data_IF_902032686008
#
_entry.id   IF_902032686008
#
_cell.length_a   1.000
_cell.length_b   1.000
_cell.length_c   1.000
_cell.angle_alpha   90.00
_cell.angle_beta   90.00
_cell.angle_gamma   90.00
#
_symmetry.space_group_name_H-M   'P 1'
#
loop_
_entity.id
_entity.type
_entity.pdbx_description
1 polymer ?
#
# COMPACT_ATOMS: atom_id res chain seq x y z
N UNK A 1 61.77 -23.50 33.33
CA UNK A 1 61.67 -23.65 35.24
C UNK A 1 60.70 -22.82 35.85
N UNK A 2 59.88 -23.73 36.38
CA UNK A 2 58.72 -23.26 37.38
C UNK A 2 57.76 -21.64 37.13
N UNK A 3 56.34 -22.07 36.81
CA UNK A 3 55.45 -22.83 37.72
C UNK A 3 55.23 -21.63 38.89
N UNK A 4 53.66 -21.77 39.12
CA UNK A 4 52.89 -21.60 40.09
C UNK A 4 52.06 -20.07 39.89
N UNK A 5 50.75 -19.86 39.68
CA UNK A 5 49.76 -20.75 40.53
C UNK A 5 49.52 -19.90 41.92
N UNK A 6 48.81 -19.18 42.51
CA UNK A 6 47.95 -19.21 43.35
C UNK A 6 46.40 -18.41 43.27
N UNK A 7 45.55 -19.49 43.41
CA UNK A 7 44.06 -18.51 44.00
C UNK A 7 43.91 -18.13 44.84
N UNK A 8 43.03 -17.31 45.10
CA UNK A 8 42.19 -17.42 47.08
C UNK A 8 40.95 -16.33 46.32
N UNK A 9 40.16 -17.37 46.57
CA UNK A 9 38.22 -17.35 46.81
C UNK A 9 38.16 -16.74 47.81
N UNK A 10 37.30 -15.23 47.61
CA UNK A 10 36.60 -14.92 48.61
C UNK A 10 35.29 -14.51 47.92
N UNK A 11 34.34 -15.03 49.25
CA UNK A 11 32.85 -15.76 48.90
C UNK A 11 31.71 -14.80 49.36
N UNK A 12 30.93 -14.03 49.12
CA UNK A 12 29.97 -13.76 49.58
C UNK A 12 29.37 -12.11 49.25
N UNK A 13 28.97 -11.51 49.01
CA UNK A 13 27.17 -10.92 49.23
C UNK A 13 26.63 -10.24 48.71
N UNK A 14 25.95 -10.71 48.49
CA UNK A 14 24.57 -9.94 47.88
C UNK A 14 24.21 -9.37 45.91
N UNK A 15 23.30 -9.94 45.19
CA UNK A 15 22.13 -10.19 44.95
C UNK A 15 21.74 -9.97 43.61
N UNK A 16 20.86 -10.71 43.03
CA UNK A 16 19.74 -10.59 41.80
C UNK A 16 20.32 -10.21 40.41
N UNK A 17 20.36 -11.27 39.48
CA UNK A 17 19.54 -11.40 38.39
C UNK A 17 19.65 -9.82 37.20
N UNK A 18 19.49 -9.58 35.93
CA UNK A 18 19.33 -10.22 34.53
C UNK A 18 20.14 -10.28 33.89
N UNK A 19 20.59 -10.77 33.27
CA UNK A 19 20.77 -10.88 31.46
C UNK A 19 19.54 -11.03 30.72
N UNK A 20 18.87 -10.11 30.22
CA UNK A 20 18.63 -10.23 29.24
C UNK A 20 18.17 -8.74 29.16
N UNK A 21 18.43 -7.73 28.05
CA UNK A 21 18.37 -6.48 27.96
C UNK A 21 18.82 -6.09 26.21
N UNK A 22 18.77 -6.60 25.46
CA UNK A 22 19.09 -6.21 24.04
C UNK A 22 18.18 -6.48 22.92
N UNK A 23 16.78 -6.66 23.32
CA UNK A 23 16.12 -7.19 22.52
C UNK A 23 14.09 -6.40 23.34
N UNK A 24 14.84 -5.37 23.89
CA UNK A 24 13.59 -4.39 24.56
C UNK A 24 13.79 -2.93 24.12
N UNK A 25 13.76 -2.52 22.62
CA UNK A 25 13.86 -1.16 22.32
C UNK A 25 13.03 -1.07 21.18
N UNK A 26 12.45 -1.98 20.49
CA UNK A 26 10.94 -1.80 19.61
C UNK A 26 10.07 -2.17 19.90
N UNK A 27 9.30 -1.82 21.09
CA UNK A 27 7.81 -1.99 21.70
C UNK A 27 7.26 -0.80 22.81
N UNK A 28 8.05 0.26 22.67
CA UNK A 28 7.43 1.16 23.20
C UNK A 28 7.12 2.50 22.55
N UNK A 29 6.98 2.96 21.13
CA UNK A 29 6.48 3.96 20.49
C UNK A 29 5.22 3.37 19.83
N UNK A 30 4.48 2.85 20.83
CA UNK A 30 2.38 3.07 20.59
C UNK A 30 2.18 3.14 21.48
N UNK A 31 1.59 4.20 21.89
CA UNK A 31 0.33 4.21 22.80
C UNK A 31 0.08 5.91 23.13
N UNK A 32 0.72 6.54 22.28
CA UNK A 32 0.28 8.04 22.49
C UNK A 32 -0.15 8.95 20.73
N UNK A 33 0.25 8.24 20.08
CA UNK A 33 -0.50 8.53 18.66
C UNK A 33 -2.13 7.88 18.55
N UNK A 34 -2.54 6.82 19.45
CA UNK A 34 -3.67 6.81 18.98
C UNK A 34 -4.76 7.84 19.80
N UNK A 35 -4.42 8.52 20.56
CA UNK A 35 -5.62 9.72 21.34
C UNK A 35 -5.79 10.77 20.61
N UNK A 36 -5.55 11.41 19.82
CA UNK A 36 -5.31 12.42 18.54
C UNK A 36 -5.75 11.58 16.95
N UNK A 37 -5.66 10.69 17.04
CA UNK A 37 -6.42 9.58 15.97
C UNK A 37 -7.62 9.54 16.26
N UNK A 38 -7.98 9.50 17.66
CA UNK A 38 -9.51 9.32 18.12
C UNK A 38 -10.21 10.46 17.95
N UNK A 39 -9.45 11.87 17.69
CA UNK A 39 -10.69 13.21 17.37
C UNK A 39 -10.50 13.45 16.16
N UNK A 40 -9.83 13.33 15.28
CA UNK A 40 -9.91 13.06 13.68
C UNK A 40 -10.71 11.72 13.15
N UNK A 41 -10.96 10.85 13.78
CA UNK A 41 -11.53 9.52 13.42
C UNK A 41 -12.55 9.27 14.22
N UNK A 42 -13.20 10.38 14.69
CA UNK A 42 -14.73 10.19 15.14
C UNK A 42 -14.74 8.76 16.24
N UNK A 43 -15.06 8.86 17.26
CA UNK A 43 -15.48 8.36 18.02
C UNK A 43 -17.20 7.02 17.59
N UNK A 44 -17.32 7.52 16.74
CA UNK A 44 -18.64 7.19 15.92
C UNK A 44 -18.08 5.98 15.17
N UNK A 45 -16.93 5.84 14.77
CA UNK A 45 -16.35 4.59 14.09
C UNK A 45 -15.68 3.76 14.23
N UNK A 46 -15.90 3.18 15.22
CA UNK A 46 -15.18 1.81 15.71
C UNK A 46 -16.45 0.54 15.74
N UNK A 47 -17.21 0.45 14.95
CA UNK A 47 -17.94 -0.44 15.28
C UNK A 47 -17.38 -2.02 15.05
N UNK A 48 -18.47 -2.68 16.18
CA UNK A 48 -18.16 -4.16 16.67
C UNK A 48 -17.68 -4.94 15.37
N UNK A 49 -17.09 -5.59 14.66
CA UNK A 49 -17.45 -6.25 13.12
C UNK A 49 -18.01 -7.64 13.40
N UNK A 50 -18.49 -7.65 12.62
CA UNK A 50 -19.35 -8.81 12.66
C UNK A 50 -18.81 -10.33 12.34
N UNK A 51 -18.12 -11.16 13.37
CA UNK A 51 -17.61 -11.89 13.60
C UNK A 51 -18.12 -13.62 11.96
N UNK A 52 -19.04 -13.33 11.72
CA UNK A 52 -19.68 -14.02 10.55
C UNK A 52 -18.67 -13.62 9.11
N UNK A 53 -18.43 -12.71 8.80
CA UNK A 53 -18.17 -12.43 7.54
C UNK A 53 -16.37 -12.03 7.69
N UNK A 54 -15.37 -12.68 6.93
CA UNK A 54 -14.18 -12.34 6.74
C UNK A 54 -13.36 -10.82 6.19
N UNK A 55 -14.32 -9.66 5.84
CA UNK A 55 -14.66 -8.61 5.77
C UNK A 55 -14.92 -7.97 6.93
N UNK A 56 -14.10 -6.30 7.51
CA UNK A 56 -14.51 -5.98 8.77
C UNK A 56 -15.95 -5.26 8.48
N UNK A 57 -17.36 -5.86 8.27
CA UNK A 57 -18.60 -5.46 8.37
C UNK A 57 -19.06 -5.01 9.52
N UNK A 58 -19.78 -4.14 9.30
CA UNK A 58 -21.24 -3.83 10.40
C UNK A 58 -22.01 -3.37 10.28
N UNK A 59 -23.25 -3.38 10.59
CA UNK A 59 -24.75 -2.72 10.78
C UNK A 59 -24.52 -1.35 10.73
N UNK A 60 -24.81 -0.21 10.05
CA UNK A 60 -25.03 0.84 9.43
C UNK A 60 -26.75 1.22 10.03
N UNK A 61 -27.23 1.36 11.13
CA UNK A 61 -28.51 2.12 11.79
C UNK A 61 -28.49 3.49 11.32
N UNK A 62 -29.39 3.80 10.65
CA UNK A 62 -29.78 5.23 10.90
C UNK A 62 -31.46 5.11 11.15
N UNK A 63 -31.43 5.97 12.24
CA UNK A 63 -32.45 6.90 12.37
C UNK A 63 -33.17 7.30 11.91
N UNK A 64 -34.28 7.40 10.87
CA UNK A 64 -34.87 8.30 10.30
C UNK A 64 -36.01 8.77 10.97
N UNK A 65 -35.38 10.07 11.48
CA UNK A 65 -35.85 11.57 12.38
C UNK A 65 -37.01 12.47 11.39
N UNK A 66 -38.06 11.54 10.74
CA UNK A 66 -39.00 12.07 9.61
C UNK A 66 -40.48 11.20 10.46
N UNK A 67 -40.50 11.63 11.15
CA UNK A 67 -42.19 11.32 11.93
C UNK A 67 -42.89 9.85 12.17
N UNK A 68 -42.82 9.81 13.35
CA UNK A 68 -44.11 8.96 13.86
C UNK A 68 -44.13 7.39 13.92
N UNK A 69 -42.99 6.48 12.92
CA UNK A 69 -42.87 5.42 13.00
C UNK A 69 -41.47 4.96 12.91
N UNK A 70 -40.61 5.14 13.92
CA UNK A 70 -39.25 4.95 13.17
C UNK A 70 -38.89 3.52 13.29
N UNK A 71 -39.09 2.94 11.56
CA UNK A 71 -38.66 1.34 11.02
C UNK A 71 -36.69 1.61 10.85
N UNK A 72 -36.69 1.04 11.94
CA UNK A 72 -35.03 1.21 11.90
C UNK A 72 -34.51 0.14 10.47
N UNK A 73 -34.18 1.10 9.94
CA UNK A 73 -33.54 0.13 8.67
C UNK A 73 -31.90 0.08 8.50
N UNK A 74 -31.39 -1.25 9.01
CA UNK A 74 -29.78 -1.69 8.88
C UNK A 74 -29.63 -1.94 7.37
N UNK A 75 -28.02 -1.29 7.45
CA UNK A 75 -27.52 -1.14 5.78
C UNK A 75 -26.54 -2.36 6.31
N UNK A 76 -25.78 -3.48 5.74
CA UNK A 76 -24.77 -3.72 5.76
C UNK A 76 -23.22 -3.47 5.09
N UNK A 77 -22.86 -2.61 5.60
CA UNK A 77 -21.11 -2.02 5.08
C UNK A 77 -20.13 -2.84 5.76
N UNK A 78 -19.25 -2.55 4.59
CA UNK A 78 -17.75 -3.69 4.99
C UNK A 78 -16.79 -2.41 4.67
N UNK A 79 -15.68 -2.18 5.38
CA UNK A 79 -14.35 -1.99 5.00
C UNK A 79 -13.70 -3.24 3.67
N UNK A 80 -12.40 -2.63 3.07
CA UNK A 80 -12.16 -3.74 2.36
C UNK A 80 -10.77 -4.26 3.12
N UNK A 81 -11.18 -6.03 3.09
CA UNK A 81 -10.22 -7.17 3.56
C UNK A 81 -8.66 -6.83 3.27
N UNK A 82 -8.58 -6.18 1.89
CA UNK A 82 -6.89 -6.24 1.43
C UNK A 82 -7.10 -4.69 0.75
N UNK A 83 -5.66 -3.70 0.51
CA UNK A 83 -5.61 -2.65 -0.60
C UNK A 83 -4.21 -3.36 -1.46
N UNK A 84 -4.60 -3.00 -2.48
CA UNK A 84 -3.03 -2.58 -3.48
C UNK A 84 -2.72 -1.05 -3.70
N UNK A 85 -2.14 -0.61 -2.82
CA UNK A 85 -1.90 0.79 -2.36
C UNK A 85 -0.58 1.54 -3.83
N UNK A 86 -0.41 0.43 -4.58
CA UNK A 86 0.74 0.93 -5.24
C UNK A 86 1.29 0.22 -6.16
N UNK A 87 2.15 -0.03 -6.84
CA UNK A 87 2.01 1.57 -7.70
C UNK A 87 2.10 1.08 -8.78
N UNK A 88 1.50 2.92 -9.21
CA UNK A 88 1.34 2.77 -10.95
C UNK A 88 2.46 2.44 -11.72
N UNK A 89 1.91 1.76 -13.00
CA UNK A 89 2.74 1.33 -14.37
C UNK A 89 3.80 0.19 -13.51
N UNK A 90 3.07 -0.70 -12.52
CA UNK A 90 4.17 -1.56 -11.73
C UNK A 90 3.46 -2.90 -12.50
N UNK A 91 1.96 -2.99 -13.38
CA UNK A 91 1.54 -4.13 -13.38
C UNK A 91 0.31 -4.05 -13.05
N UNK A 92 -0.19 -2.93 -11.96
CA UNK A 92 -1.66 -3.94 -11.38
C UNK A 92 -2.82 -3.39 -11.48
N UNK A 93 -2.92 -3.36 -12.69
CA UNK A 93 -4.27 -3.64 -13.62
C UNK A 93 -4.53 -5.08 -13.87
N UNK A 94 -3.00 -5.57 -14.30
CA UNK A 94 -3.17 -6.92 -14.64
C UNK A 94 -3.31 -8.42 -13.85
N UNK A 95 -2.68 -7.88 -12.83
CA UNK A 95 -2.66 -8.68 -11.29
C UNK A 95 -4.75 -8.48 -11.11
N UNK A 96 -4.85 -7.16 -10.88
CA UNK A 96 -6.49 -6.72 -10.36
C UNK A 96 -6.93 -7.58 -11.45
N UNK A 97 -7.17 -7.93 -12.84
CA UNK A 97 -8.15 -8.60 -13.49
C UNK A 97 -8.11 -10.24 -13.15
N UNK A 98 -6.97 -10.66 -13.27
CA UNK A 98 -6.13 -11.91 -12.79
C UNK A 98 -7.11 -12.03 -11.33
N UNK A 99 -7.05 -11.44 -10.77
CA UNK A 99 -7.58 -11.29 -8.81
C UNK A 99 -9.03 -11.35 -8.86
N UNK A 100 -10.00 -10.67 -9.60
CA UNK A 100 -10.83 -9.85 -10.09
C UNK A 100 -11.88 -11.71 -10.55
N UNK A 101 -11.04 -12.43 -10.92
CA UNK A 101 -12.06 -14.05 -11.86
C UNK A 101 -11.72 -14.84 -10.46
N UNK A 102 -11.30 -14.52 -8.66
CA UNK A 102 -11.50 -15.64 -8.22
C UNK A 102 -12.68 -15.63 -7.21
N UNK A 103 -13.37 -16.52 -7.05
CA UNK A 103 -14.45 -16.87 -6.92
C UNK A 103 -15.09 -15.82 -5.50
N UNK A 104 -14.13 -16.27 -4.45
CA UNK A 104 -14.16 -15.41 -3.16
C UNK A 104 -13.90 -13.74 -3.07
N UNK A 105 -12.68 -13.55 -4.52
CA UNK A 105 -12.91 -11.78 -4.07
C UNK A 105 -14.18 -10.99 -4.95
N UNK A 106 -15.03 -10.48 -4.27
CA UNK A 106 -16.02 -9.67 -4.85
C UNK A 106 -15.40 -8.32 -5.38
N UNK A 107 -16.08 -7.89 -6.63
CA UNK A 107 -15.45 -6.87 -7.55
C UNK A 107 -16.48 -5.86 -8.16
N UNK A 108 -17.35 -5.95 -7.71
CA UNK A 108 -18.65 -5.38 -8.54
C UNK A 108 -18.18 -3.65 -8.09
N UNK A 109 -18.19 -3.02 -7.77
CA UNK A 109 -17.37 -1.72 -7.66
C UNK A 109 -15.98 -1.30 -8.38
N UNK A 110 -16.21 -0.17 -8.49
CA UNK A 110 -14.77 0.15 -9.17
C UNK A 110 -13.54 0.40 -9.09
N UNK A 111 -12.78 -0.25 -9.76
CA UNK A 111 -11.64 -0.34 -9.69
C UNK A 111 -10.63 1.26 -9.54
N UNK A 112 -10.28 1.37 -8.43
CA UNK A 112 -9.41 2.93 -7.66
C UNK A 112 -10.72 3.99 -7.19
N UNK A 113 -11.28 3.51 -6.45
CA UNK A 113 -12.31 4.59 -5.68
C UNK A 113 -11.99 5.72 -5.84
N UNK A 114 -10.69 5.85 -4.96
CA UNK A 114 -9.86 7.24 -4.94
C UNK A 114 -10.14 8.49 -3.92
N UNK A 115 -10.54 7.76 -2.50
CA UNK A 115 -11.14 7.98 -1.71
C UNK A 115 -10.26 9.05 -1.35
N UNK A 116 -9.47 8.30 -0.69
CA UNK A 116 -7.82 9.13 -0.19
C UNK A 116 -6.93 10.72 -0.92
N UNK A 117 -7.03 10.39 -1.97
CA UNK A 117 -7.03 11.80 -3.52
C UNK A 117 -8.07 12.42 -3.13
N UNK A 118 -9.10 12.41 -3.86
CA UNK A 118 -10.26 13.20 -4.52
C UNK A 118 -11.24 13.53 -3.13
N UNK A 119 -11.93 12.88 -2.19
CA UNK A 119 -12.23 13.35 -1.58
C UNK A 119 -12.09 13.58 -0.11
N UNK A 120 -11.23 12.81 0.97
CA UNK A 120 -10.91 12.80 1.92
C UNK A 120 -10.26 14.34 2.28
N UNK A 121 -10.12 15.70 1.23
CA UNK A 121 -9.72 16.74 1.56
C UNK A 121 -10.65 17.44 1.07
N UNK A 122 -12.12 17.65 0.90
CA UNK A 122 -13.15 17.97 0.78
C UNK A 122 -13.90 18.16 1.74
N UNK A 123 -14.34 16.99 2.79
CA UNK A 123 -14.71 16.68 3.79
C UNK A 123 -13.93 17.68 4.86
N UNK A 124 -14.43 18.23 5.99
CA UNK A 124 -13.87 18.49 7.46
C UNK A 124 -13.61 17.74 8.36
N UNK A 125 -14.14 16.44 8.23
CA UNK A 125 -14.11 15.11 8.95
C UNK A 125 -13.83 13.67 7.93
N UNK A 126 -12.83 13.35 8.27
CA UNK A 126 -12.27 11.86 8.04
C UNK A 126 -13.57 10.85 7.54
N UNK A 127 -14.23 11.04 8.96
CA UNK A 127 -14.78 9.80 9.16
C UNK A 127 -16.38 10.03 8.41
N UNK A 128 -16.78 11.41 8.46
CA UNK A 128 -17.90 11.49 7.15
C UNK A 128 -17.36 11.09 5.87
N UNK A 129 -16.38 11.73 5.22
CA UNK A 129 -15.82 11.14 3.79
C UNK A 129 -15.64 9.70 3.55
N UNK A 130 -15.45 8.58 4.64
CA UNK A 130 -15.63 7.13 4.91
C UNK A 130 -17.20 6.97 4.59
N UNK A 131 -17.97 7.44 5.38
CA UNK A 131 -19.60 6.95 5.56
C UNK A 131 -19.94 7.17 4.73
N UNK A 132 -20.16 8.51 3.71
CA UNK A 132 -20.66 8.85 2.69
C UNK A 132 -20.08 8.64 1.71
N UNK A 133 -19.15 8.51 1.04
CA UNK A 133 -18.49 8.00 0.09
C UNK A 133 -17.70 6.81 -0.05
N UNK A 134 -16.48 6.46 1.02
CA UNK A 134 -15.94 5.40 0.86
C UNK A 134 -16.77 4.00 0.46
N UNK A 135 -17.21 3.75 1.83
CA UNK A 135 -17.58 2.39 2.59
C UNK A 135 -18.98 2.44 1.17
N UNK A 136 -19.68 3.01 1.06
CA UNK A 136 -20.89 2.82 0.24
C UNK A 136 -20.79 2.40 -1.32
N UNK A 137 -19.44 3.22 -1.63
CA UNK A 137 -18.90 1.97 -3.32
C UNK A 137 -19.12 0.73 -3.27
N UNK A 138 -18.64 -0.06 -2.33
CA UNK A 138 -18.41 -1.36 -1.99
C UNK A 138 -19.58 -1.92 -2.14
N UNK A 139 -20.61 -1.18 -1.83
CA UNK A 139 -21.63 -2.32 -1.30
C UNK A 139 -22.71 -2.82 -2.68
N UNK A 140 -22.20 -2.79 -3.89
CA UNK A 140 -22.26 -4.12 -5.02
C UNK A 140 -21.66 -5.14 -4.98
N UNK A 141 -20.80 -4.77 -4.01
CA UNK A 141 -19.49 -6.17 -3.93
C UNK A 141 -19.91 -6.73 -2.67
N UNK A 142 -20.81 -6.32 -1.60
CA UNK A 142 -21.25 -6.41 -0.65
C UNK A 142 -22.41 -7.74 -0.45
N UNK A 143 -23.13 -7.35 -1.50
CA UNK A 143 -24.31 -7.87 -1.63
C UNK A 143 -23.82 -9.53 -2.20
N UNK A 144 -22.82 -9.97 -2.88
CA UNK A 144 -22.34 -11.07 -3.37
C UNK A 144 -21.50 -11.79 -2.42
N UNK A 145 -20.89 -10.81 -1.23
CA UNK A 145 -20.02 -11.77 0.21
C UNK A 145 -20.68 -12.70 0.20
N UNK A 146 -22.23 -13.11 0.23
CA UNK A 146 -23.00 -14.29 0.77
C UNK A 146 -22.53 -15.41 -0.43
N UNK A 147 -22.42 -15.03 -0.87
CA UNK A 147 -22.01 -16.37 -2.25
C UNK A 147 -21.15 -17.40 -2.15
N UNK A 148 -20.37 -17.08 -0.80
CA UNK A 148 -18.80 -18.14 -0.62
C UNK A 148 -18.99 -17.67 1.06
N UNK A 149 -19.37 -19.09 1.29
CA UNK A 149 -19.65 -19.60 2.87
C UNK A 149 -19.25 -20.85 3.05
N UNK A 150 -18.62 -21.15 4.30
CA UNK A 150 -17.90 -22.13 5.14
C UNK A 150 -19.00 -22.53 6.43
N UNK A 151 -18.95 -23.50 6.93
CA UNK A 151 -19.86 -24.09 8.10
C UNK A 151 -18.73 -24.07 9.46
N UNK A 152 -18.44 -23.24 10.24
CA UNK A 152 -17.76 -23.50 11.02
C UNK A 152 -17.94 -24.65 12.48
N UNK A 153 -17.07 -25.04 13.02
CA UNK A 153 -17.18 -26.46 14.17
C UNK A 153 -18.56 -26.35 14.99
N UNK A 154 -19.25 -25.52 15.23
CA UNK A 154 -20.33 -25.14 16.30
C UNK A 154 -21.37 -24.86 15.26
N UNK A 155 -21.48 -24.76 13.95
CA UNK A 155 -22.31 -25.06 13.28
C UNK A 155 -22.96 -23.71 12.44
N UNK A 156 -21.92 -21.97 12.51
CA UNK A 156 -22.03 -21.13 11.89
C UNK A 156 -21.57 -20.85 10.84
N UNK A 157 -22.85 -20.10 10.35
CA UNK A 157 -22.38 -20.04 9.06
C UNK A 157 -21.04 -18.32 8.83
N UNK A 158 -20.23 -19.28 8.05
CA UNK A 158 -18.93 -17.28 8.00
C UNK A 158 -18.88 -17.40 6.21
N UNK A 159 -19.05 -16.33 6.18
CA UNK A 159 -18.70 -15.88 5.00
C UNK A 159 -17.41 -15.99 4.75
N UNK A 160 -17.29 -16.06 3.46
CA UNK A 160 -15.30 -16.20 3.39
C UNK A 160 -15.49 -15.47 1.67
N UNK A 161 -16.20 -14.73 1.38
CA UNK A 161 -16.13 -13.72 0.32
C UNK A 161 -15.70 -12.47 0.84
N UNK A 162 -14.02 -12.10 0.07
CA UNK A 162 -13.85 -10.56 0.24
C UNK A 162 -13.92 -9.41 -0.68
N UNK A 163 -13.74 -8.49 -0.29
CA UNK A 163 -13.54 -7.20 -0.93
C UNK A 163 -12.02 -6.66 -0.80
N UNK A 164 -11.87 -5.78 -1.92
CA UNK A 164 -10.28 -5.18 -1.75
C UNK A 164 -10.56 -4.01 -2.39
N UNK A 165 -9.41 -2.81 -2.57
CA UNK A 165 -9.25 -2.07 -2.64
C UNK A 165 -8.10 -1.52 -3.72
N UNK A 166 -8.07 -1.21 -5.48
CA UNK A 166 -7.19 -1.61 -5.58
C UNK A 166 -6.52 -0.08 -6.49
N UNK A 167 -6.46 0.97 -5.65
CA UNK A 167 -6.03 2.43 -5.61
C UNK A 167 -4.75 2.43 -5.53
N UNK A 168 -4.13 2.87 -6.75
CA UNK A 168 -2.54 2.42 -6.66
C UNK A 168 -1.82 3.95 -6.33
N UNK A 169 -2.26 4.51 -6.06
CA UNK A 169 -1.68 6.05 -5.64
C UNK A 169 -1.56 6.61 -4.02
N UNK A 170 -2.32 5.55 -3.61
CA UNK A 170 -2.12 5.28 -1.99
C UNK A 170 -0.88 5.29 -1.14
N UNK A 171 0.09 4.56 -1.68
CA UNK A 171 1.94 4.59 -1.15
C UNK A 171 2.35 5.85 -1.26
N UNK A 172 2.11 6.89 -1.81
CA UNK A 172 3.00 7.92 -2.27
C UNK A 172 2.05 9.06 -2.06
N UNK A 173 0.69 9.19 -2.75
CA UNK A 173 0.27 10.55 -3.06
C UNK A 173 -0.42 10.97 -1.76
N UNK A 174 0.39 11.34 -0.74
CA UNK A 174 -0.08 11.67 0.31
C UNK A 174 0.13 13.40 -0.25
N UNK A 175 -0.29 13.61 -0.79
CA UNK A 175 0.02 15.47 -1.41
C UNK A 175 -0.08 16.47 -0.52
N UNK A 176 -1.37 16.02 0.40
CA UNK A 176 -2.13 17.42 1.55
C UNK A 176 -1.60 16.54 3.04
N UNK A 177 -0.09 16.20 2.89
CA UNK A 177 -0.16 15.37 4.73
C UNK A 177 0.10 16.71 5.54
N UNK A 178 0.69 17.66 5.21
CA UNK A 178 0.78 19.07 6.04
C UNK A 178 -0.42 19.50 6.52
N UNK A 179 -1.79 19.18 5.65
CA UNK A 179 -2.75 19.45 6.35
C UNK A 179 -3.79 18.36 7.14
N UNK A 180 -3.27 17.53 7.73
CA UNK A 180 -3.25 16.63 8.74
C UNK A 180 -3.01 17.22 10.16
N UNK A 181 -3.90 17.56 10.91
CA UNK A 181 -3.54 17.88 12.38
C UNK A 181 -2.42 17.63 13.29
N UNK A 182 -2.12 16.22 12.81
CA UNK A 182 -1.08 15.53 13.47
C UNK A 182 -0.10 15.68 12.60
N UNK A 183 0.32 16.58 11.47
CA UNK A 183 1.75 16.95 10.87
C UNK A 183 2.28 18.38 10.87
N UNK A 184 1.21 18.99 11.90
CA UNK A 184 1.77 20.34 12.09
C UNK A 184 2.96 20.71 12.51
N UNK A 185 3.79 21.57 11.74
CA UNK A 185 4.64 21.78 12.60
C UNK A 185 5.84 20.87 12.24
N UNK A 186 6.00 19.72 11.35
CA UNK A 186 6.95 19.05 11.46
C UNK A 186 7.34 18.52 9.63
N UNK A 187 8.80 18.09 9.70
CA UNK A 187 9.26 18.29 8.17
C UNK A 187 8.94 17.25 7.97
N UNK A 188 8.32 16.23 7.79
CA UNK A 188 8.10 14.91 7.67
C UNK A 188 6.73 14.05 8.23
N UNK A 189 5.77 13.97 7.16
CA UNK A 189 4.38 13.28 7.45
C UNK A 189 4.76 12.06 8.65
N UNK A 190 3.97 12.40 10.15
CA UNK A 190 4.31 11.74 10.91
C UNK A 190 2.74 10.51 10.55
N UNK A 191 1.65 11.24 9.84
CA UNK A 191 0.49 10.23 9.27
C UNK A 191 0.29 10.49 8.01
N UNK A 192 0.03 8.96 7.28
CA UNK A 192 0.01 8.90 6.13
C UNK A 192 -1.28 8.49 5.86
N UNK A 193 -1.69 7.36 4.69
CA UNK A 193 -2.79 6.96 3.96
C UNK A 193 -2.81 5.69 5.37
N UNK A 194 -1.54 5.25 4.92
CA UNK A 194 -1.32 4.32 5.80
C UNK A 194 -2.19 4.22 7.21
N UNK A 195 -1.91 5.09 7.96
CA UNK A 195 -2.81 5.46 9.18
C UNK A 195 -4.26 5.24 9.00
N UNK A 196 -4.20 6.34 8.04
CA UNK A 196 -5.67 6.51 7.63
C UNK A 196 -6.36 4.73 7.34
N UNK A 197 -6.13 4.50 6.60
CA UNK A 197 -6.21 2.83 6.42
C UNK A 197 -6.23 2.26 7.58
N UNK A 198 -5.38 2.09 8.41
CA UNK A 198 -4.91 0.88 9.47
C UNK A 198 -6.52 1.43 10.71
N UNK A 199 -6.87 2.42 10.62
CA UNK A 199 -7.79 3.27 11.19
C UNK A 199 -9.25 2.63 10.83
N UNK A 200 -9.55 2.08 9.93
CA UNK A 200 -10.30 1.56 9.23
C UNK A 200 -10.76 0.02 9.55
N UNK A 201 -9.26 -0.34 9.61
CA UNK A 201 -9.30 -2.23 9.86
C UNK A 201 -8.35 -2.24 9.90
N UNK A 202 -6.96 -2.51 11.45
CA UNK A 202 -5.91 -2.66 11.69
C UNK A 202 -5.37 -3.98 11.41
N UNK A 203 -5.60 -4.86 10.67
CA UNK A 203 -5.97 -6.31 10.43
C UNK A 203 -5.80 -6.53 8.83
N UNK A 204 -5.65 -5.33 7.91
CA UNK A 204 -6.24 -5.03 6.45
C UNK A 204 -4.45 -5.73 6.07
N UNK A 205 -4.83 -6.45 4.94
CA UNK A 205 -4.08 -7.13 3.72
C UNK A 205 -3.45 -5.86 2.78
N UNK A 206 -2.12 -5.74 2.62
CA UNK A 206 -1.17 -4.50 2.09
C UNK A 206 -0.44 -5.39 0.74
N UNK A 207 -0.73 -5.12 -0.74
CA UNK A 207 0.12 -5.65 -1.39
C UNK A 207 0.55 -4.52 -2.58
N UNK A 208 1.77 -4.42 -2.17
CA UNK A 208 2.41 -4.10 -2.67
C UNK A 208 3.01 -4.88 -4.12
N UNK A 209 2.96 -4.08 -5.63
CA UNK A 209 3.39 -4.33 -6.93
C UNK A 209 4.72 -3.30 -7.12
N UNK A 210 6.17 -3.90 -7.32
CA UNK A 210 7.43 -3.21 -7.88
C UNK A 210 7.94 -3.27 -8.87
N UNK A 211 8.29 -2.19 -9.73
CA UNK A 211 8.78 -2.63 -10.93
C UNK A 211 10.02 -1.88 -10.92
N UNK A 212 11.07 -1.75 -11.70
CA UNK A 212 12.36 -1.38 -11.68
C UNK A 212 12.33 0.24 -12.23
N UNK A 213 12.46 0.98 -11.01
CA UNK A 213 11.95 2.30 -10.95
C UNK A 213 12.25 3.23 -12.21
N UNK A 214 13.33 2.84 -12.64
CA UNK A 214 13.48 4.23 -14.29
C UNK A 214 12.19 4.08 -15.10
N UNK A 215 12.21 1.96 -15.88
CA UNK A 215 11.39 1.84 -16.21
C UNK A 215 9.71 2.48 -16.26
N UNK A 216 9.91 2.13 -14.94
CA UNK A 216 8.32 2.33 -14.48
C UNK A 216 8.12 4.57 -14.80
N UNK A 217 9.17 4.43 -14.50
CA UNK A 217 9.11 6.29 -14.36
C UNK A 217 8.54 6.41 -15.80
N UNK A 218 9.59 5.44 -16.50
CA UNK A 218 9.17 6.97 -18.15
C UNK A 218 8.17 5.49 -19.07
N UNK A 219 7.72 4.39 -18.48
CA UNK A 219 6.35 4.37 -18.78
C UNK A 219 5.17 5.04 -18.12
N UNK A 220 4.93 5.58 -17.21
CA UNK A 220 4.31 6.70 -16.27
C UNK A 220 4.79 7.99 -17.39
N UNK A 221 5.04 8.49 -17.56
CA UNK A 221 5.72 9.76 -18.56
C UNK A 221 4.81 9.13 -19.93
N UNK A 222 5.18 8.20 -20.27
CA UNK A 222 4.13 7.89 -21.61
C UNK A 222 2.93 7.93 -20.95
N UNK A 223 2.69 7.46 -20.32
CA UNK A 223 1.31 6.81 -19.87
C UNK A 223 0.23 8.35 -19.88
N UNK A 224 0.42 9.20 -18.92
CA UNK A 224 0.16 10.49 -18.11
C UNK A 224 -0.35 11.22 -19.36
N UNK A 225 0.98 11.09 -20.59
CA UNK A 225 0.53 12.36 -21.66
C UNK A 225 -0.93 12.48 -22.35
N UNK A 226 -1.91 11.07 -22.23
CA UNK A 226 -2.57 11.34 -22.72
C UNK A 226 -3.92 11.71 -21.93
N UNK A 227 -3.50 11.70 -20.60
CA UNK A 227 -4.38 12.53 -19.44
C UNK A 227 -4.68 13.71 -19.75
N UNK A 228 -2.99 14.33 -19.44
CA UNK A 228 -2.70 15.32 -19.13
C UNK A 228 -2.25 16.66 -20.49
N UNK A 229 -2.24 15.71 -22.12
CA UNK A 229 -2.14 16.35 -22.87
C UNK A 229 -0.93 16.87 -23.65
N UNK A 230 0.31 16.94 -22.86
CA UNK A 230 1.74 17.10 -23.11
C UNK A 230 2.53 16.08 -24.57
N UNK A 231 3.19 16.57 -24.92
CA UNK A 231 3.73 16.15 -26.42
C UNK A 231 5.14 15.40 -25.93
N UNK A 232 4.87 13.92 -25.92
CA UNK A 232 5.71 13.05 -25.37
C UNK A 232 7.14 12.84 -26.54
N UNK A 233 7.93 12.74 -25.90
CA UNK A 233 9.76 12.68 -26.27
C UNK A 233 10.65 12.14 -25.28
N UNK A 234 11.50 11.54 -26.09
CA UNK A 234 12.59 11.00 -25.06
C UNK A 234 13.29 12.55 -24.25
N UNK A 235 13.41 13.63 -25.16
CA UNK A 235 13.97 14.56 -24.72
C UNK A 235 13.21 15.38 -24.22
N UNK A 236 11.99 15.60 -23.45
CA UNK A 236 11.39 16.55 -22.93
C UNK A 236 11.52 15.30 -21.63
N UNK A 237 11.17 13.98 -21.28
CA UNK A 237 11.88 13.49 -20.40
C UNK A 237 12.97 13.58 -19.65
N UNK A 238 13.73 13.43 -20.49
CA UNK A 238 15.44 14.10 -19.96
C UNK A 238 14.90 15.35 -19.39
N UNK A 239 14.83 16.40 -19.86
CA UNK A 239 14.68 18.14 -19.09
C UNK A 239 13.26 17.80 -17.77
N UNK A 240 12.80 16.75 -18.12
CA UNK A 240 12.00 16.55 -16.33
C UNK A 240 12.34 16.16 -15.21
N UNK A 241 13.14 15.00 -16.14
CA UNK A 241 14.13 14.16 -14.97
C UNK A 241 15.34 15.18 -14.25
N UNK A 242 16.09 16.20 -15.63
CA UNK A 242 16.73 16.80 -14.99
C UNK A 242 16.52 18.41 -13.84
N UNK A 243 15.22 18.71 -14.20
CA UNK A 243 14.90 20.07 -13.31
C UNK A 243 13.93 19.20 -12.15
N UNK A 244 13.45 17.65 -11.73
CA UNK A 244 13.03 17.44 -10.60
C UNK A 244 14.69 16.67 -10.17
N UNK A 245 15.26 16.51 -10.52
CA UNK A 245 16.64 15.84 -9.65
C UNK A 245 17.33 17.34 -9.00
N UNK A 246 17.23 17.98 -9.70
CA UNK A 246 17.84 19.42 -9.01
C UNK A 246 16.84 20.10 -8.11
N UNK A 247 15.54 20.53 -8.27
CA UNK A 247 15.25 20.72 -7.03
C UNK A 247 14.65 19.87 -5.80
N UNK A 248 15.00 18.80 -6.10
CA UNK A 248 14.97 17.50 -4.68
C UNK A 248 16.63 17.42 -4.16
N UNK A 249 17.53 17.92 -4.86
CA UNK A 249 19.05 18.13 -4.18
C UNK A 249 18.73 19.38 -3.55
N UNK A 250 18.32 20.29 -4.22
CA UNK A 250 17.94 21.63 -3.45
C UNK A 250 17.40 21.38 -1.79
N UNK A 251 16.05 20.61 -2.01
CA UNK A 251 15.49 20.32 -0.69
C UNK A 251 16.01 19.25 -0.17
N UNK A 252 16.71 18.86 -0.17
CA UNK A 252 17.74 17.86 0.39
C UNK A 252 18.57 18.53 1.42
N UNK A 253 19.05 19.97 1.40
CA UNK A 253 19.80 21.03 2.17
C UNK A 253 19.29 21.02 2.95
N UNK A 254 17.68 21.40 3.22
CA UNK A 254 16.98 22.18 4.60
C UNK A 254 16.21 20.49 5.64
N UNK A 255 16.25 19.99 4.68
CA UNK A 255 14.90 18.51 4.17
C UNK A 255 15.63 17.34 3.92
N UNK A 256 14.91 16.10 5.57
CA UNK A 256 15.50 14.73 5.25
C UNK A 256 15.08 14.50 3.75
N UNK A 257 15.45 13.13 2.93
CA UNK A 257 15.48 12.70 1.86
C UNK A 257 13.64 12.00 1.96
N UNK A 258 13.43 11.52 3.09
CA UNK A 258 11.71 11.56 3.19
C UNK A 258 11.07 12.54 3.10
N UNK A 259 11.45 13.37 3.97
CA UNK A 259 10.29 15.01 3.65
C UNK A 259 10.57 15.47 2.39
N UNK A 260 11.85 15.22 1.51
CA UNK A 260 11.68 15.24 0.32
C UNK A 260 10.31 15.32 -0.76
N UNK A 261 10.85 13.20 -0.28
CA UNK A 261 10.05 12.39 -1.25
C UNK A 261 8.20 12.45 -0.82
N UNK A 262 8.03 12.97 0.21
CA UNK A 262 6.76 13.52 0.72
C UNK A 262 6.25 14.57 -0.27
N UNK A 263 7.32 15.41 -0.49
CA UNK A 263 6.97 16.72 -1.08
C UNK A 263 6.31 17.00 -2.70
N UNK A 264 4.92 17.34 -2.87
CA UNK A 264 4.45 16.85 -4.03
C UNK A 264 5.07 18.40 -5.34
N UNK A 265 5.39 19.15 -4.57
CA UNK A 265 5.96 20.67 -5.76
C UNK A 265 6.73 20.16 -6.51
N UNK A 266 7.43 19.19 -6.63
CA UNK A 266 7.95 18.46 -7.53
C UNK A 266 7.62 17.84 -8.93
N UNK A 267 6.09 17.37 -8.48
CA UNK A 267 5.42 16.82 -9.50
C UNK A 267 4.95 17.86 -10.83
N UNK A 268 5.21 19.27 -10.85
CA UNK A 268 4.94 20.02 -11.78
C UNK A 268 5.56 19.63 -13.02
N UNK A 269 6.00 18.76 -12.76
CA UNK A 269 7.31 18.20 -14.55
C UNK A 269 7.05 17.37 -15.34
N UNK A 270 5.56 17.24 -15.41
CA UNK A 270 4.93 15.81 -16.64
C UNK A 270 5.79 14.45 -16.06
N UNK A 271 6.49 14.50 -14.88
CA UNK A 271 6.73 13.22 -14.38
C UNK A 271 6.45 13.08 -12.64
N UNK A 272 6.05 11.68 -12.26
CA UNK A 272 5.82 11.55 -11.11
C UNK A 272 7.32 10.56 -10.53
N UNK A 273 8.55 11.06 -10.52
CA UNK A 273 9.80 10.74 -10.37
C UNK A 273 9.56 10.52 -8.69
N UNK A 274 8.74 10.77 -7.87
CA UNK A 274 9.12 10.27 -6.55
C UNK A 274 8.27 8.68 -6.13
N UNK A 275 7.26 8.49 -6.97
CA UNK A 275 6.57 6.96 -6.66
C UNK A 275 7.73 5.95 -7.09
N UNK A 276 8.88 6.26 -7.91
CA UNK A 276 9.96 5.23 -7.81
C UNK A 276 11.02 4.88 -6.60
N UNK A 277 10.52 5.93 -5.11
CA UNK A 277 11.27 6.02 -4.19
C UNK A 277 11.24 4.94 -2.85
N UNK A 278 10.49 3.66 -3.70
CA UNK A 278 9.39 2.72 -2.92
C UNK A 278 9.67 2.07 -1.71
N UNK A 279 11.60 2.17 -0.88
CA UNK A 279 11.35 1.96 0.41
C UNK A 279 10.98 3.02 1.39
N UNK A 280 10.97 4.44 0.90
CA UNK A 280 10.26 5.23 1.67
C UNK A 280 9.00 5.28 1.78
N UNK A 281 8.31 4.31 1.33
CA UNK A 281 6.42 4.42 1.11
C UNK A 281 5.86 3.04 1.49
N UNK A 282 7.29 2.01 0.77
CA UNK A 282 6.79 0.52 1.26
C UNK A 282 6.96 0.97 3.17
N UNK A 283 8.49 1.31 3.19
CA UNK A 283 8.31 1.42 4.75
C UNK A 283 7.66 1.84 5.89
N UNK A 284 6.97 3.32 4.83
CA UNK A 284 6.22 3.93 5.64
C UNK A 284 5.02 2.52 6.52
N UNK A 285 4.29 2.31 5.06
CA UNK A 285 3.83 1.02 5.60
C UNK A 285 3.48 -0.13 6.15
N UNK A 286 4.76 -0.74 6.34
CA UNK A 286 5.28 -1.83 7.13
C UNK A 286 5.58 -1.40 8.37
N UNK A 287 5.64 -0.15 9.08
CA UNK A 287 5.68 0.65 10.36
C UNK A 287 4.65 0.90 10.90
N UNK A 288 3.35 1.06 10.01
CA UNK A 288 1.89 1.08 10.39
C UNK A 288 1.19 -0.75 10.35
N UNK A 289 1.55 -1.33 9.55
CA UNK A 289 0.75 -2.33 9.70
C UNK A 289 1.52 -3.86 9.90
N UNK A 290 2.51 -3.85 10.37
CA UNK A 290 3.28 -4.99 10.48
C UNK A 290 4.03 -5.25 9.34
N UNK A 291 5.14 -6.24 8.89
CA UNK A 291 5.39 -6.80 8.24
C UNK A 291 5.08 -8.28 7.48
N UNK A 292 3.68 -9.04 8.60
CA UNK A 292 3.41 -9.91 8.19
C UNK A 292 1.85 -9.23 7.13
N UNK A 293 1.61 -8.11 7.44
CA UNK A 293 0.41 -7.75 7.00
C UNK A 293 0.63 -6.37 5.31
N UNK A 294 1.89 -6.95 5.27
CA UNK A 294 2.45 -6.41 3.78
C UNK A 294 3.25 -7.57 3.19
N UNK A 295 2.59 -7.74 1.65
CA UNK A 295 3.27 -8.50 0.65
C UNK A 295 3.71 -7.52 -0.14
N UNK A 296 4.87 -8.10 -1.03
CA UNK A 296 5.53 -6.93 -1.91
C UNK A 296 6.14 -8.07 -3.02
N UNK A 297 5.35 -7.71 -4.33
CA UNK A 297 5.65 -8.44 -5.80
C UNK A 297 6.71 -7.92 -6.28
N UNK A 298 7.15 -8.09 -7.45
CA UNK A 298 8.16 -7.75 -8.67
C UNK A 298 7.33 -8.01 -9.52
N UNK A 299 7.08 -6.88 -10.67
CA UNK A 299 6.58 -7.05 -12.17
C UNK A 299 7.23 -8.17 -13.21
N UNK A 300 8.73 -7.80 -12.58
CA UNK A 300 9.83 -8.32 -13.69
C UNK A 300 9.77 -9.82 -13.41
N UNK A 301 9.21 -10.03 -12.08
CA UNK A 301 8.59 -11.65 -12.07
C UNK A 301 7.67 -11.99 -12.19
N UNK A 302 7.42 -11.72 -13.31
CA UNK A 302 5.83 -11.95 -13.75
C UNK A 302 5.35 -11.23 -15.26
N UNK A 303 6.50 -11.26 -15.46
CA UNK A 303 6.51 -11.67 -17.13
C UNK A 303 6.19 -12.63 -18.15
N UNK A 304 6.72 -13.79 -17.32
CA UNK A 304 6.38 -15.47 -17.75
C UNK A 304 4.93 -16.24 -16.87
N UNK A 305 4.14 -16.75 -17.46
CA UNK A 305 3.05 -17.27 -17.33
C UNK A 305 2.90 -17.99 -15.63
N UNK A 306 3.87 -18.58 -16.05
CA UNK A 306 4.55 -19.58 -14.65
C UNK A 306 4.69 -18.96 -13.47
N UNK A 307 5.50 -17.66 -13.26
CA UNK A 307 6.08 -16.59 -12.76
C UNK A 307 5.00 -15.96 -12.30
N UNK A 308 3.57 -15.18 -13.37
CA UNK A 308 2.40 -15.02 -13.38
C UNK A 308 1.67 -15.39 -11.70
N UNK A 309 1.59 -16.80 -12.24
CA UNK A 309 0.98 -17.87 -11.75
C UNK A 309 1.05 -18.00 -9.44
N UNK A 310 2.87 -17.83 -9.97
CA UNK A 310 3.15 -18.07 -8.44
C UNK A 310 2.75 -16.70 -7.97
N UNK A 311 2.67 -15.49 -8.35
CA UNK A 311 2.51 -14.20 -7.67
C UNK A 311 0.90 -14.14 -7.00
N UNK A 312 0.24 -14.74 -8.09
CA UNK A 312 -1.51 -15.51 -7.83
C UNK A 312 -1.50 -15.99 -6.40
N UNK A 313 -0.67 -17.31 -6.68
CA UNK A 313 -0.87 -18.05 -5.32
C UNK A 313 0.01 -17.16 -4.54
N UNK A 314 0.87 -17.01 -4.46
CA UNK A 314 1.34 -16.36 -2.80
C UNK A 314 0.35 -15.22 -2.19
N UNK A 315 -0.24 -14.29 -3.47
CA UNK A 315 -1.49 -13.47 -3.22
C UNK A 315 -2.78 -14.00 -2.43
N UNK A 316 -3.08 -15.39 -2.88
CA UNK A 316 -4.14 -15.90 -2.75
C UNK A 316 -3.96 -16.63 -1.53
N UNK A 317 -2.81 -17.23 -0.77
CA UNK A 317 -2.16 -17.80 0.33
C UNK A 317 -2.12 -16.52 1.36
N UNK A 318 -1.74 -15.13 0.93
CA UNK A 318 -1.19 -14.03 2.44
C UNK A 318 -2.91 -13.77 2.13
N UNK A 319 -3.71 -13.78 1.32
CA UNK A 319 -5.22 -13.28 1.73
C UNK A 319 -6.29 -14.26 2.82
N UNK A 320 -5.90 -16.04 2.97
CA UNK A 320 -5.99 -16.39 3.70
C UNK A 320 -7.29 -17.45 2.92
N UNK A 321 -7.49 -17.00 1.77
CA UNK A 321 -8.51 -17.65 0.57
C UNK A 321 -8.04 -18.92 -0.14
N UNK A 322 -9.43 -19.86 -0.41
CA UNK A 322 -8.86 -21.30 -1.10
C UNK A 322 -8.01 -20.86 -1.79
N UNK A 323 -7.63 -21.71 -2.71
CA UNK A 323 -6.67 -21.94 -4.17
C UNK A 323 -7.23 -21.72 -5.50
N UNK A 324 -7.27 -21.25 -6.42
CA UNK A 324 -7.79 -21.04 -7.78
C UNK A 324 -7.63 -22.67 -8.05
N UNK A 325 -8.74 -23.19 -8.35
CA UNK A 325 -9.14 -25.11 -9.39
C UNK A 325 -7.95 -24.98 -10.39
N UNK A 326 -7.25 -26.24 -10.78
CA UNK A 326 -6.64 -26.57 -11.83
C UNK A 326 -6.96 -25.67 -12.93
N UNK A 327 -8.48 -26.06 -13.33
CA UNK A 327 -9.17 -25.45 -14.47
C UNK A 327 -8.93 -24.07 -14.61
N UNK A 328 -8.99 -22.89 -13.62
CA UNK A 328 -9.06 -21.66 -13.25
C UNK A 328 -7.41 -21.56 -13.34
N UNK A 329 -6.73 -21.84 -12.77
CA UNK A 329 -4.89 -21.58 -13.05
C UNK A 329 -4.87 -22.22 -14.24
N UNK A 330 -5.34 -22.86 -15.02
CA UNK A 330 -5.23 -22.93 -16.43
C UNK A 330 -5.46 -21.83 -17.72
N UNK A 331 -6.56 -21.55 -17.34
CA UNK A 331 -7.18 -20.08 -18.12
C UNK A 331 -6.23 -18.83 -17.46
N UNK A 332 -6.18 -18.67 -16.04
CA UNK A 332 -4.81 -17.62 -16.02
C UNK A 332 -3.36 -17.81 -16.58
N UNK A 333 -3.24 -18.87 -16.44
CA UNK A 333 -1.46 -19.45 -16.89
C UNK A 333 -1.85 -18.59 -18.37
N UNK A 334 -2.95 -19.11 -19.50
CA UNK A 334 -2.80 -19.12 -20.92
C UNK A 334 -3.31 -17.45 -21.12
N UNK A 335 -3.57 -16.83 -20.38
CA UNK A 335 -4.20 -15.30 -20.60
C UNK A 335 -3.13 -14.39 -20.38
N UNK A 336 -3.48 -13.44 -21.70
CA UNK A 336 -2.10 -12.37 -22.45
C UNK A 336 -2.00 -11.06 -21.28
N UNK A 337 -1.08 -10.46 -21.00
CA UNK A 337 -1.11 -9.44 -20.52
C UNK A 337 -1.89 -8.26 -20.47
N UNK A 338 -2.62 -7.38 -19.64
CA UNK A 338 -3.62 -6.44 -19.82
C UNK A 338 -2.57 -4.89 -19.81
N UNK A 339 -3.47 -3.72 -20.59
CA UNK A 339 -2.95 -2.50 -19.73
C UNK A 339 -0.93 -2.41 -20.74
N UNK A 340 -1.18 -3.14 -21.59
CA UNK A 340 0.17 -2.67 -22.42
C UNK A 340 0.19 -1.63 -23.35
N UNK A 341 1.47 -0.83 -23.16
CA UNK A 341 1.87 0.33 -24.50
C UNK A 341 1.02 -0.12 -25.65
N UNK A 342 0.64 1.09 -26.11
CA UNK A 342 -0.63 0.65 -27.63
C UNK A 342 0.40 0.80 -28.85
N UNK A 343 0.35 0.89 -29.77
CA UNK A 343 1.26 0.89 -31.21
C UNK A 343 1.82 2.54 -30.82
N UNK A 344 1.30 3.45 -30.80
CA UNK A 344 1.83 4.54 -31.24
C UNK A 344 2.49 5.17 -29.89
N UNK A 345 2.43 4.54 -28.64
CA UNK A 345 3.13 4.55 -27.75
C UNK A 345 4.49 3.99 -27.82
N UNK A 346 5.17 2.75 -28.61
CA UNK A 346 5.87 2.31 -28.87
C UNK A 346 7.01 2.75 -30.14
N UNK A 347 6.07 3.54 -30.72
CA UNK A 347 6.91 3.97 -31.57
C UNK A 347 7.74 5.64 -30.69
N UNK A 348 7.35 5.61 -29.80
CA UNK A 348 8.10 7.10 -29.32
C UNK A 348 9.46 6.60 -29.16
N UNK A 349 9.81 5.41 -28.93
CA UNK A 349 10.78 4.66 -28.54
C UNK A 349 11.55 4.51 -27.05
N UNK A 350 12.72 4.37 -26.80
CA UNK A 350 13.21 4.10 -25.79
C UNK A 350 13.70 5.32 -24.87
N UNK A 351 13.58 5.76 -23.85
CA UNK A 351 14.50 6.59 -23.25
C UNK A 351 16.19 6.90 -23.59
N UNK A 352 16.70 8.24 -23.93
CA UNK A 352 17.78 8.15 -24.02
C UNK A 352 18.85 7.39 -22.84
N UNK A 353 19.94 6.92 -23.40
CA UNK A 353 21.06 6.48 -22.43
C UNK A 353 21.35 7.14 -21.62
N UNK A 354 21.77 8.96 -21.74
CA UNK A 354 22.09 9.27 -20.70
C UNK A 354 20.53 9.86 -19.40
N UNK A 355 19.47 9.91 -19.52
CA UNK A 355 18.24 10.09 -18.98
C UNK A 355 18.52 8.71 -17.95
N UNK A 356 18.82 7.44 -18.64
CA UNK A 356 18.50 6.01 -17.98
C UNK A 356 19.92 5.99 -16.78
N UNK A 357 20.88 6.40 -17.58
CA UNK A 357 22.05 6.52 -16.21
C UNK A 357 21.92 7.37 -15.20
N UNK A 358 21.60 8.75 -15.37
CA UNK A 358 21.28 9.63 -14.51
C UNK A 358 20.40 9.12 -13.44
N UNK A 359 18.95 8.17 -13.90
CA UNK A 359 17.87 7.81 -13.01
C UNK A 359 18.19 6.65 -12.35
N UNK A 360 19.09 5.82 -13.23
CA UNK A 360 19.50 4.58 -12.24
C UNK A 360 20.47 5.34 -10.85
N UNK A 361 21.49 6.10 -10.72
CA UNK A 361 22.36 6.62 -10.08
C UNK A 361 21.57 7.50 -9.24
N UNK A 362 20.11 8.65 -9.32
CA UNK A 362 18.99 8.66 -8.54
C UNK A 362 18.47 7.94 -7.88
N UNK A 363 17.95 6.83 -8.14
CA UNK A 363 17.29 5.82 -7.62
C UNK A 363 18.15 4.84 -6.80
N UNK A 364 19.40 4.70 -6.84
CA UNK A 364 20.59 3.36 -6.53
C UNK A 364 20.47 3.27 -5.17
N UNK A 365 20.22 4.74 -4.05
CA UNK A 365 20.52 4.64 -2.53
C UNK A 365 18.89 4.40 -1.96
N UNK A 366 17.87 4.47 -2.67
CA UNK A 366 16.70 4.11 -2.40
C UNK A 366 16.28 2.76 -2.59
N UNK A 367 17.01 2.03 -3.81
CA UNK A 367 16.77 0.96 -4.43
C UNK A 367 17.86 -0.31 -3.20
N UNK A 368 18.94 0.36 -2.71
CA UNK A 368 20.16 -0.42 -2.02
C UNK A 368 19.35 -0.29 -0.68
N UNK A 369 18.68 0.29 0.01
CA UNK A 369 17.71 0.21 1.32
C UNK A 369 16.20 -0.57 1.22
N UNK A 370 15.82 -0.57 -0.16
CA UNK A 370 14.57 -1.98 -0.52
C UNK A 370 15.60 -2.68 -0.39
N UNK A 371 16.21 -3.51 -0.78
CA UNK A 371 17.63 -4.88 -1.06
C UNK A 371 17.04 -5.09 0.45
N UNK A 372 17.90 -4.42 1.22
CA UNK A 372 18.11 -4.57 3.04
C UNK A 372 16.71 -5.07 3.39
N UNK A 373 15.62 -4.25 3.16
CA UNK A 373 14.03 -4.60 3.52
C UNK A 373 13.70 -6.17 3.10
N UNK A 374 13.83 -6.28 1.00
CA UNK A 374 13.46 -7.23 0.74
C UNK A 374 14.73 -7.99 -0.14
N UNK A 375 15.47 -8.81 0.17
CA UNK A 375 16.75 -9.13 -0.15
C UNK A 375 16.56 -10.16 -1.53
N UNK A 376 15.01 -10.24 -1.95
CA UNK A 376 15.46 -11.17 -3.04
C UNK A 376 14.66 -9.88 -4.30
N UNK A 377 14.99 -8.74 -4.34
CA UNK A 377 14.35 -7.13 -4.80
C UNK A 377 15.94 -6.62 -5.23
N UNK A 378 16.49 -6.72 -5.94
CA UNK A 378 17.75 -6.51 -6.48
C UNK A 378 17.42 -5.96 -7.82
N UNK A 379 17.26 -4.54 -7.51
CA UNK A 379 17.37 -3.79 -8.90
C UNK A 379 18.60 -3.60 -9.26
N UNK A 380 20.11 -3.34 -8.28
CA UNK A 380 21.24 -3.09 -8.41
C UNK A 380 21.95 -3.75 -9.80
N UNK A 381 21.22 -5.45 -9.52
CA UNK A 381 21.98 -6.69 -10.49
C UNK A 381 21.08 -5.92 -12.23
N UNK A 382 20.57 -4.95 -12.10
CA UNK A 382 20.02 -4.87 -13.52
C UNK A 382 21.11 -3.68 -14.14
N UNK A 383 22.50 -3.39 -13.51
CA UNK A 383 23.35 -2.12 -14.37
C UNK A 383 24.16 -2.92 -14.23
#
# INVERSE_FOLDING_TARGET
MKSTFYSFVCLLLFGSATLLGFWWKATQFVPRVASHLHNIIDNRFHPSFLRKYKNPCFDDVRSSDHGTTANETSTLLCFPYFVMPGFPKCGTTDLYTRLSKHPQIKWEHPKEPDLLHRHMYKYDNFGEAVHQYYVPLFRPSIHRLQENFDVDKDGTLIYTGIIGDASVDYAFNNSRWQDFPGNKGVKEPRLTHAHFMYSLYPKMKVIFMLREPVERLYSDYIFEARAIGYKRSPKNFHQSALKFIKDFNECLRLNTRRGCAYNRTFESYEIRLRAGMYHIFVNDWIQVFGKENVLVLMSETTKAANQRLNSIRQIVKFLEIEPFSLTEEKHLYDEKLVNVRLPEERSIGDMLSCTRELLQVFYAPFNIELTKMFPYIDYNSFY
#
